data_IF_294873014539
#
_entry.id   IF_294873014539
#
_cell.length_a   1.000
_cell.length_b   1.000
_cell.length_c   1.000
_cell.angle_alpha   90.00
_cell.angle_beta   90.00
_cell.angle_gamma   90.00
#
_symmetry.space_group_name_H-M   'P 1'
#
loop_
_entity.id
_entity.type
_entity.pdbx_description
1 polymer ?
#
# COMPACT_ATOMS: atom_id res chain seq x y z
N UNK A 1 -9.11 8.20 -9.57
CA UNK A 1 -7.75 9.04 -9.77
C UNK A 1 -6.97 7.76 -9.12
N UNK A 2 -5.32 7.76 -10.19
CA UNK A 2 -5.09 7.27 -9.47
C UNK A 2 -3.55 7.67 -9.30
N UNK A 3 -2.35 7.70 -8.16
CA UNK A 3 -1.52 8.33 -7.70
C UNK A 3 -0.15 7.05 -7.29
N UNK A 4 0.62 8.06 -7.99
CA UNK A 4 2.05 7.01 -7.61
C UNK A 4 3.16 7.45 -6.85
N UNK A 5 3.89 7.61 -6.67
CA UNK A 5 5.63 7.56 -6.01
C UNK A 5 6.15 7.92 -7.06
N UNK A 6 7.13 8.29 -7.47
CA UNK A 6 8.48 8.29 -8.34
C UNK A 6 10.05 8.71 -8.06
N UNK A 7 11.20 8.44 -8.35
CA UNK A 7 12.12 8.57 -7.89
C UNK A 7 12.58 9.56 -9.06
N UNK A 8 12.74 10.87 -8.73
CA UNK A 8 12.86 11.92 -9.80
C UNK A 8 13.55 12.79 -9.20
N UNK A 9 14.83 12.94 -10.18
CA UNK A 9 16.26 14.05 -9.80
C UNK A 9 16.55 13.83 -8.38
N UNK A 10 17.22 12.51 -7.69
CA UNK A 10 17.05 12.35 -6.42
C UNK A 10 16.14 12.60 -5.30
N UNK A 11 14.51 13.00 -5.31
CA UNK A 11 13.44 12.87 -4.54
C UNK A 11 12.32 11.87 -4.87
N UNK A 12 11.88 11.32 -3.93
CA UNK A 12 11.05 10.95 -3.86
C UNK A 12 9.48 11.47 -4.06
N UNK A 13 8.94 11.82 -5.02
CA UNK A 13 7.94 12.71 -5.29
C UNK A 13 6.24 12.05 -6.07
N UNK A 14 5.58 12.57 -5.63
CA UNK A 14 3.88 12.24 -6.27
C UNK A 14 3.74 12.41 -7.14
N UNK A 15 2.94 11.98 -8.30
CA UNK A 15 2.21 11.89 -9.41
C UNK A 15 0.87 11.60 -9.70
N UNK A 16 0.30 11.62 -10.47
CA UNK A 16 -0.83 11.36 -11.34
C UNK A 16 -0.52 10.59 -11.97
N UNK A 17 -1.36 8.89 -12.09
CA UNK A 17 -0.83 8.54 -13.39
C UNK A 17 -1.76 8.35 -14.78
N UNK A 18 -1.23 8.15 -16.04
CA UNK A 18 -2.02 8.18 -17.01
C UNK A 18 -1.57 7.50 -17.65
N UNK A 19 -2.02 7.35 -18.85
CA UNK A 19 -1.53 6.64 -20.29
C UNK A 19 -0.22 6.22 -20.60
N UNK A 20 0.31 7.62 -21.08
CA UNK A 20 1.44 7.30 -21.56
C UNK A 20 2.49 7.83 -20.06
N UNK A 21 2.27 8.04 -18.86
CA UNK A 21 3.12 8.02 -17.70
C UNK A 21 2.80 8.68 -16.44
N UNK A 22 3.40 9.46 -15.74
CA UNK A 22 3.07 9.98 -14.45
C UNK A 22 3.45 11.14 -14.59
N UNK A 23 2.29 12.37 -14.20
CA UNK A 23 2.40 13.72 -14.01
C UNK A 23 3.01 14.06 -13.31
N UNK A 24 3.76 14.82 -12.57
CA UNK A 24 4.29 14.98 -11.61
C UNK A 24 3.72 16.05 -10.78
N UNK A 25 2.77 15.94 -9.37
CA UNK A 25 2.22 17.10 -9.11
C UNK A 25 2.63 18.50 -9.19
N UNK A 26 3.87 18.31 -8.71
CA UNK A 26 4.78 19.75 -8.84
C UNK A 26 4.88 20.21 -10.26
N UNK A 27 4.52 19.60 -11.24
CA UNK A 27 4.31 20.11 -12.69
C UNK A 27 2.89 20.37 -13.12
N UNK A 28 1.95 20.16 -12.44
CA UNK A 28 0.79 20.28 -12.48
C UNK A 28 0.54 21.68 -11.96
N UNK A 29 1.05 21.94 -10.47
CA UNK A 29 1.12 23.15 -9.83
C UNK A 29 1.72 24.19 -10.47
N UNK A 30 2.77 24.27 -11.41
CA UNK A 30 3.32 24.90 -11.82
C UNK A 30 2.30 25.14 -12.90
N UNK A 31 1.64 24.36 -13.61
CA UNK A 31 1.11 24.61 -15.13
C UNK A 31 -0.03 25.32 -14.51
N UNK A 32 -1.09 24.81 -13.40
CA UNK A 32 -1.93 25.53 -12.70
C UNK A 32 -2.15 26.60 -12.06
N UNK A 33 -1.35 27.35 -11.36
CA UNK A 33 -1.20 28.13 -10.24
C UNK A 33 -1.79 27.48 -9.54
N UNK A 34 -1.69 26.11 -9.09
CA UNK A 34 -2.00 25.22 -7.87
C UNK A 34 -1.21 25.26 -6.58
N UNK A 35 -1.68 24.85 -5.54
CA UNK A 35 -0.79 24.42 -4.37
C UNK A 35 -0.58 23.08 -3.49
N UNK A 36 -0.55 21.97 -4.48
CA UNK A 36 -0.78 20.63 -3.47
C UNK A 36 0.46 20.38 -3.37
N UNK A 37 0.44 20.14 -1.94
CA UNK A 37 1.53 18.90 -1.72
C UNK A 37 2.40 17.83 -3.05
N UNK A 38 3.68 18.24 -2.80
CA UNK A 38 4.48 17.24 -3.70
C UNK A 38 4.99 16.17 -3.55
N UNK A 39 4.67 15.54 -2.25
CA UNK A 39 5.10 14.17 -1.63
C UNK A 39 3.57 13.82 -1.31
N UNK A 40 3.51 12.07 -1.10
CA UNK A 40 2.67 11.24 -1.32
C UNK A 40 1.66 11.36 0.21
N UNK A 41 2.49 11.48 1.17
CA UNK A 41 2.02 11.46 2.69
C UNK A 41 2.16 13.15 2.81
N UNK A 42 2.53 13.99 2.34
CA UNK A 42 2.13 15.63 2.63
C UNK A 42 0.45 15.64 2.25
N UNK A 43 0.59 15.42 0.61
CA UNK A 43 -1.34 15.53 0.22
C UNK A 43 -1.88 14.48 0.88
N UNK A 44 -1.86 13.18 1.61
CA UNK A 44 -2.64 12.25 2.68
C UNK A 44 -2.80 13.64 3.82
N UNK A 45 -2.00 14.13 4.72
CA UNK A 45 -1.87 15.13 5.88
C UNK A 45 -2.53 15.93 5.80
N UNK A 46 -2.10 16.77 4.16
CA UNK A 46 -2.98 17.86 4.15
C UNK A 46 -4.30 17.79 3.78
N UNK A 47 -4.97 16.50 3.15
CA UNK A 47 -6.29 16.32 2.71
C UNK A 47 -6.41 16.45 1.64
N UNK A 48 -5.47 16.85 0.59
CA UNK A 48 -5.35 17.18 -0.70
C UNK A 48 -5.81 16.58 -1.64
N UNK A 49 -5.98 14.99 -1.47
CA UNK A 49 -6.30 14.11 -2.42
C UNK A 49 -7.51 14.23 -2.52
N UNK A 50 -8.80 14.68 -1.67
CA UNK A 50 -9.91 14.59 -2.31
C UNK A 50 -10.28 15.93 -3.72
N UNK A 51 -9.69 16.87 -3.15
CA UNK A 51 -9.50 18.06 -3.95
C UNK A 51 -8.79 17.68 -5.02
N UNK A 52 -7.86 16.87 -5.28
CA UNK A 52 -7.27 16.72 -6.39
C UNK A 52 -7.95 15.94 -7.20
N UNK A 53 -8.80 14.82 -6.48
CA UNK A 53 -9.93 14.15 -7.38
C UNK A 53 -11.08 14.43 -7.60
N UNK A 54 -11.76 15.19 -7.20
CA UNK A 54 -12.67 16.42 -7.76
C UNK A 54 -12.17 16.83 -9.46
N UNK A 55 -11.37 17.72 -8.74
CA UNK A 55 -10.14 18.46 -10.17
C UNK A 55 -10.41 17.44 -11.06
N UNK A 56 -9.70 16.16 -10.79
CA UNK A 56 -9.47 15.15 -11.86
C UNK A 56 -10.40 14.54 -12.83
N UNK A 57 -11.73 14.89 -11.87
CA UNK A 57 -12.89 14.48 -12.24
C UNK A 57 -14.09 14.95 -13.07
N UNK A 58 -13.55 16.18 -12.88
CA UNK A 58 -14.48 17.57 -13.26
C UNK A 58 -13.34 18.14 -14.98
N UNK A 59 -12.47 16.95 -15.34
CA UNK A 59 -12.37 17.26 -16.70
C UNK A 59 -10.73 17.78 -16.78
N UNK A 60 -9.61 17.63 -15.32
CA UNK A 60 -8.54 17.23 -15.37
C UNK A 60 -8.13 16.37 -16.06
N UNK A 61 -8.50 14.94 -15.75
CA UNK A 61 -8.28 13.91 -16.58
C UNK A 61 -7.93 13.72 -18.24
N UNK A 62 -8.59 14.96 -18.57
CA UNK A 62 -8.48 14.55 -20.39
C UNK A 62 -7.12 15.74 -21.04
N UNK A 63 -6.81 16.61 -19.70
CA UNK A 63 -5.11 17.78 -20.04
C UNK A 63 -3.95 16.90 -19.26
N UNK A 64 -4.30 15.92 -18.47
CA UNK A 64 -3.04 15.25 -17.77
C UNK A 64 -2.32 14.93 -19.10
N UNK A 65 -2.50 15.08 -20.07
CA UNK A 65 -1.18 14.32 -20.86
C UNK A 65 -0.76 15.15 -21.39
N UNK A 66 -0.98 16.35 -21.90
CA UNK A 66 -0.88 17.47 -22.86
C UNK A 66 0.30 18.43 -21.88
N UNK A 67 0.10 18.48 -20.44
CA UNK A 67 0.85 19.65 -19.36
C UNK A 67 2.15 19.02 -19.26
N UNK A 68 3.02 19.99 -19.54
CA UNK A 68 4.32 20.04 -19.59
C UNK A 68 5.25 19.32 -18.34
N UNK A 69 6.26 18.15 -18.71
CA UNK A 69 6.26 17.29 -17.00
C UNK A 69 6.72 16.19 -17.18
N UNK A 70 5.41 15.61 -18.16
CA UNK A 70 4.75 13.94 -17.60
C UNK A 70 6.10 13.49 -18.19
N UNK A 71 6.68 12.40 -17.32
CA UNK A 71 7.55 11.00 -17.03
C UNK A 71 7.20 10.23 -17.76
N UNK A 72 7.40 10.03 -19.16
CA UNK A 72 6.77 8.67 -19.67
C UNK A 72 7.19 7.56 -18.94
N UNK A 73 6.20 6.68 -19.38
CA UNK A 73 6.33 5.12 -18.46
C UNK A 73 7.15 4.51 -18.38
N UNK A 74 8.29 4.24 -19.48
CA UNK A 74 9.57 3.65 -19.72
C UNK A 74 10.52 4.63 -18.85
N UNK A 75 10.54 6.08 -18.26
CA UNK A 75 11.27 6.21 -17.52
C UNK A 75 11.04 6.52 -16.41
N UNK A 76 9.81 6.02 -15.68
CA UNK A 76 9.52 5.66 -14.69
C UNK A 76 10.29 4.98 -13.42
N UNK A 77 10.22 5.21 -12.46
CA UNK A 77 11.54 4.25 -11.51
C UNK A 77 9.88 4.92 -10.44
N UNK A 78 9.52 3.56 -9.90
CA UNK A 78 8.86 3.55 -8.25
C UNK A 78 9.63 3.88 -7.49
N UNK A 79 8.59 4.22 -6.37
CA UNK A 79 9.35 4.50 -4.94
C UNK A 79 7.44 3.69 -4.36
N UNK A 80 8.02 3.27 -2.84
CA UNK A 80 7.15 2.99 -1.80
C UNK A 80 6.42 4.00 -1.77
N UNK A 81 5.34 4.18 -1.59
CA UNK A 81 3.97 4.85 -2.12
C UNK A 81 4.14 6.24 -0.86
N UNK A 82 4.61 5.88 0.38
CA UNK A 82 5.53 7.07 1.30
C UNK A 82 6.13 5.70 2.35
N UNK A 83 7.23 6.39 3.20
CA UNK A 83 8.12 6.04 3.83
C UNK A 83 7.98 6.05 5.23
N UNK A 84 6.84 6.98 5.67
CA UNK A 84 7.31 6.73 7.61
C UNK A 84 5.42 6.73 7.86
N UNK A 85 4.78 5.90 7.92
CA UNK A 85 3.20 5.97 8.51
C UNK A 85 3.44 5.73 9.81
N UNK A 86 2.55 6.23 10.35
CA UNK A 86 2.53 6.35 11.60
C UNK A 86 2.12 4.86 12.24
N UNK A 87 1.38 3.73 11.47
CA UNK A 87 1.04 2.22 11.76
C UNK A 87 1.04 1.67 10.35
N UNK A 88 1.69 0.44 10.58
CA UNK A 88 0.86 -0.93 9.45
C UNK A 88 0.12 -1.58 9.97
N UNK A 89 -1.18 -1.66 9.90
CA UNK A 89 -1.63 -2.50 10.77
C UNK A 89 -2.42 -3.75 9.63
N UNK A 90 -2.10 -5.22 9.81
CA UNK A 90 -2.32 -6.62 9.45
C UNK A 90 -3.41 -6.75 10.18
N UNK A 91 -4.63 -7.49 9.39
CA UNK A 91 -5.42 -8.24 9.75
C UNK A 91 -5.05 -10.33 9.11
N UNK A 92 -5.36 -10.55 10.31
CA UNK A 92 -4.93 -11.84 10.23
C UNK A 92 -6.02 -12.92 9.36
N UNK A 93 -6.21 -13.73 8.90
CA UNK A 93 -6.95 -14.62 8.27
C UNK A 93 -8.44 -14.12 7.92
N UNK A 94 -8.22 -13.01 7.13
CA UNK A 94 -9.16 -12.15 6.81
C UNK A 94 -10.20 -12.81 5.40
N UNK A 95 -9.51 -13.29 4.77
CA UNK A 95 -9.42 -14.10 3.33
C UNK A 95 -10.17 -15.74 3.88
N UNK A 96 -11.54 -16.42 3.35
CA UNK A 96 -12.27 -17.54 4.17
C UNK A 96 -11.56 -18.27 3.29
N UNK A 97 -10.97 -17.85 2.10
CA UNK A 97 -10.52 -19.08 1.54
C UNK A 97 -8.90 -19.66 1.73
N UNK A 98 -8.38 -18.05 1.85
CA UNK A 98 -6.76 -18.52 2.44
C UNK A 98 -6.61 -19.37 3.85
N UNK A 99 -7.93 -18.93 4.66
CA UNK A 99 -8.16 -19.51 6.11
C UNK A 99 -8.33 -21.35 6.10
N UNK A 100 -9.04 -21.08 5.51
CA UNK A 100 -9.30 -22.65 4.80
C UNK A 100 -8.13 -23.54 3.88
N UNK A 101 -7.77 -22.96 3.36
CA UNK A 101 -6.53 -23.48 2.65
C UNK A 101 -5.35 -23.61 3.92
N UNK A 102 -4.36 -23.36 4.61
CA UNK A 102 -3.89 -23.19 6.00
C UNK A 102 -4.69 -24.11 6.97
N UNK A 103 -5.91 -24.90 7.06
CA UNK A 103 -6.31 -25.42 8.06
C UNK A 103 -7.12 -24.64 9.50
N UNK A 104 -7.35 -23.24 9.03
CA UNK A 104 -7.87 -22.34 9.54
C UNK A 104 -9.71 -22.25 9.13
N UNK A 105 -10.10 -21.30 10.15
CA UNK A 105 -11.57 -20.73 9.91
C UNK A 105 -11.52 -19.51 9.96
N UNK A 106 -11.99 -18.49 8.94
CA UNK A 106 -11.66 -16.91 9.24
C UNK A 106 -12.86 -16.35 10.75
N UNK A 107 -11.72 -15.67 11.21
CA UNK A 107 -13.00 -15.28 12.50
C UNK A 107 -13.87 -14.73 12.36
N UNK A 108 -14.65 -15.36 13.16
CA UNK A 108 -16.71 -14.72 13.31
C UNK A 108 -16.86 -13.31 14.30
N UNK A 109 -15.13 -13.23 14.98
CA UNK A 109 -15.65 -12.13 16.15
C UNK A 109 -14.33 -11.42 15.93
N UNK A 110 -13.95 -10.42 16.94
CA UNK A 110 -12.21 -9.67 17.11
C UNK A 110 -11.62 -10.96 15.93
N UNK A 111 -10.63 -9.84 14.75
CA UNK A 111 -9.56 -10.00 13.75
C UNK A 111 -7.97 -10.80 14.68
N UNK A 112 -7.24 -11.84 14.28
CA UNK A 112 -6.63 -11.81 15.03
C UNK A 112 -5.50 -10.37 13.60
N UNK A 113 -4.63 -9.70 14.47
CA UNK A 113 -4.39 -8.31 14.01
C UNK A 113 -2.19 -8.95 14.17
N UNK A 114 -1.65 -7.85 13.61
CA UNK A 114 -0.19 -7.39 13.63
C UNK A 114 0.26 -6.15 13.74
N UNK A 115 1.57 -6.10 13.49
CA UNK A 115 2.16 -4.84 13.21
C UNK A 115 3.10 -5.08 12.25
N UNK A 116 3.13 -4.29 11.13
CA UNK A 116 4.65 -4.08 10.52
C UNK A 116 5.00 -2.68 10.72
N UNK A 117 6.18 -2.90 10.52
CA UNK A 117 7.19 -1.91 10.85
C UNK A 117 7.60 -0.94 9.67
N UNK A 118 7.73 0.21 9.96
CA UNK A 118 8.08 1.04 8.69
C UNK A 118 9.31 0.81 7.85
N UNK A 119 10.33 0.12 8.81
CA UNK A 119 11.51 -0.38 8.26
C UNK A 119 11.56 -1.17 7.05
N UNK A 120 10.49 -2.13 7.00
CA UNK A 120 10.58 -3.50 6.24
C UNK A 120 9.82 -2.67 4.60
N UNK A 121 9.27 -1.45 4.59
CA UNK A 121 8.86 -1.03 3.28
C UNK A 121 10.05 -1.52 2.50
N UNK A 122 8.94 -1.58 1.16
CA UNK A 122 9.81 -1.70 -0.30
C UNK A 122 9.07 -1.00 -1.21
N UNK A 123 9.54 -0.67 -2.61
CA UNK A 123 8.08 -0.01 -3.72
C UNK A 123 8.21 -1.53 -4.35
N UNK A 124 7.37 -1.16 -5.78
CA UNK A 124 7.84 -1.53 -6.69
C UNK A 124 8.94 -1.82 -7.52
N UNK A 125 9.66 -3.17 -7.54
CA UNK A 125 10.63 -3.28 -8.45
C UNK A 125 11.69 -3.30 -7.36
N UNK A 126 11.76 -2.94 -6.04
CA UNK A 126 12.34 -3.02 -5.15
C UNK A 126 13.10 -4.62 -4.57
N UNK A 127 13.79 -4.81 -4.35
CA UNK A 127 14.23 -6.56 -4.02
C UNK A 127 13.89 -6.61 -2.32
N UNK A 128 13.32 -7.90 -2.39
CA UNK A 128 12.69 -8.74 -1.35
C UNK A 128 13.67 -9.56 -1.41
N UNK A 129 14.88 -8.79 0.10
CA UNK A 129 15.77 -10.00 1.04
C UNK A 129 15.61 -10.91 1.89
N UNK A 130 15.55 -11.92 1.61
CA UNK A 130 15.13 -12.87 2.54
C UNK A 130 16.29 -13.25 3.41
N UNK A 131 15.91 -13.83 4.53
CA UNK A 131 16.20 -13.89 5.94
C UNK A 131 17.70 -15.29 5.71
N UNK A 132 18.93 -14.38 6.43
CA UNK A 132 20.21 -15.20 6.26
C UNK A 132 20.25 -15.97 7.35
N UNK A 133 18.80 -17.07 7.63
CA UNK A 133 18.82 -17.64 8.97
C UNK A 133 19.00 -18.75 8.72
N UNK A 134 19.45 -19.66 9.47
CA UNK A 134 19.12 -20.92 9.39
C UNK A 134 18.17 -21.67 9.65
N UNK A 135 16.68 -20.98 10.45
CA UNK A 135 15.85 -21.49 10.56
C UNK A 135 15.02 -20.89 9.55
N UNK A 136 15.28 -19.78 8.75
CA UNK A 136 14.55 -19.56 7.70
C UNK A 136 14.52 -20.54 6.09
N UNK A 137 13.67 -21.45 5.93
CA UNK A 137 13.86 -21.91 5.10
C UNK A 137 12.59 -21.47 3.98
N UNK A 138 11.17 -21.02 4.82
CA UNK A 138 10.21 -20.91 3.64
C UNK A 138 9.73 -19.59 3.91
N UNK A 139 10.26 -18.91 3.16
CA UNK A 139 9.45 -17.35 3.08
C UNK A 139 8.10 -17.28 1.77
N UNK A 140 7.29 -16.58 2.30
CA UNK A 140 5.75 -16.74 1.52
C UNK A 140 5.57 -15.46 1.20
N UNK A 141 4.82 -15.17 0.02
CA UNK A 141 4.64 -14.14 -0.62
C UNK A 141 2.48 -13.56 -0.40
N UNK A 142 2.53 -12.97 0.66
CA UNK A 142 0.79 -13.17 0.78
C UNK A 142 0.47 -11.75 0.25
N UNK A 143 -0.63 -12.34 -0.99
CA UNK A 143 -1.06 -10.75 -1.72
C UNK A 143 -2.09 -10.50 -1.03
N UNK A 144 -2.31 -8.97 -0.80
CA UNK A 144 -3.28 -8.50 0.48
C UNK A 144 -3.30 -6.91 -0.34
N UNK A 145 -4.96 -6.75 -0.11
CA UNK A 145 -6.21 -5.56 -0.32
C UNK A 145 -4.83 -4.44 0.76
N UNK A 146 -4.19 -3.33 0.48
CA UNK A 146 -3.69 -2.55 1.02
C UNK A 146 -4.86 -1.01 1.58
N UNK A 147 -5.21 -0.71 2.81
CA UNK A 147 -6.34 0.34 3.26
C UNK A 147 -5.40 1.77 3.39
N UNK A 148 -5.48 2.62 2.82
CA UNK A 148 -4.75 3.40 2.89
C UNK A 148 -5.41 4.54 3.97
N UNK A 149 -5.49 5.15 4.88
CA UNK A 149 -6.24 6.17 5.95
C UNK A 149 -5.58 7.83 5.46
N UNK A 150 -7.05 8.42 5.29
CA UNK A 150 -7.18 9.71 4.65
C UNK A 150 -6.74 10.59 6.30
N UNK A 151 -7.62 10.17 7.38
CA UNK A 151 -6.91 11.40 8.51
C UNK A 151 -6.62 10.32 9.61
N UNK A 152 -6.39 10.89 10.75
CA UNK A 152 -6.53 10.46 11.87
C UNK A 152 -7.94 10.15 12.47
N UNK A 153 -8.50 8.86 12.78
CA UNK A 153 -9.52 8.93 13.02
C UNK A 153 -10.16 8.04 14.35
N UNK A 154 -10.68 7.59 15.27
CA UNK A 154 -10.75 7.31 16.73
C UNK A 154 -12.18 6.40 16.82
N UNK A 155 -12.59 5.74 17.28
CA UNK A 155 -14.26 5.25 16.98
C UNK A 155 -14.92 5.61 16.08
N UNK A 156 -14.48 5.62 14.94
CA UNK A 156 -15.67 5.75 13.53
C UNK A 156 -16.63 4.96 13.59
N UNK A 157 -18.14 5.32 13.40
CA UNK A 157 -18.96 4.24 12.92
C UNK A 157 -18.76 3.39 12.12
N UNK A 158 -19.02 1.88 11.90
CA UNK A 158 -19.48 1.28 10.95
C UNK A 158 -19.66 1.89 9.50
N UNK A 159 -20.87 2.54 9.96
CA UNK A 159 -21.53 2.92 8.14
C UNK A 159 -21.04 4.50 8.00
N UNK A 160 -19.77 4.89 8.29
CA UNK A 160 -18.95 5.95 8.17
C UNK A 160 -17.68 5.35 7.64
N UNK A 161 -17.28 3.94 7.69
CA UNK A 161 -15.62 3.84 7.68
C UNK A 161 -15.14 4.41 6.39
N UNK A 162 -16.36 4.70 4.97
CA UNK A 162 -15.37 5.19 3.52
C UNK A 162 -14.88 6.58 4.25
N UNK A 163 -15.58 7.26 4.90
CA UNK A 163 -15.38 8.85 5.43
C UNK A 163 -13.49 8.69 5.99
N UNK A 164 -13.11 7.48 6.06
CA UNK A 164 -11.57 7.40 6.97
C UNK A 164 -10.50 7.23 6.04
N UNK A 165 -11.17 6.08 4.43
CA UNK A 165 -10.17 6.07 3.39
C UNK A 165 -9.91 7.28 2.74
N UNK A 166 -8.37 6.98 1.90
CA UNK A 166 -8.28 8.08 0.76
C UNK A 166 -8.24 7.19 -0.02
N UNK A 167 -7.72 5.82 -0.18
CA UNK A 167 -7.33 5.18 -1.24
C UNK A 167 -6.79 3.61 -1.00
N UNK A 168 -6.60 2.49 -2.21
CA UNK A 168 -6.40 1.50 -1.84
C UNK A 168 -5.39 1.17 -2.68
N UNK A 169 -4.59 0.18 -1.92
CA UNK A 169 -3.20 -0.54 -2.90
C UNK A 169 -2.78 -1.77 -2.60
N UNK A 170 -1.76 -2.21 -3.57
CA UNK A 170 -1.29 -3.61 -3.51
C UNK A 170 -0.33 -3.53 -2.69
N UNK A 171 -0.41 -4.62 -1.63
CA UNK A 171 0.58 -5.15 -0.56
C UNK A 171 1.01 -6.43 -1.35
N UNK A 172 2.26 -6.63 -0.65
CA UNK A 172 2.92 -8.22 -0.80
C UNK A 172 3.01 -8.11 0.94
N UNK A 173 2.59 -8.87 1.53
CA UNK A 173 3.10 -9.09 3.13
C UNK A 173 3.38 -10.17 3.12
N UNK A 174 5.12 -10.54 3.61
CA UNK A 174 5.43 -11.51 3.77
C UNK A 174 5.87 -12.13 4.78
N UNK A 175 5.92 -13.42 4.37
CA UNK A 175 6.48 -14.25 5.80
C UNK A 175 7.36 -15.07 6.01
N UNK A 176 7.55 -15.24 6.53
CA UNK A 176 8.34 -16.35 7.09
C UNK A 176 8.38 -17.62 8.04
N UNK A 177 7.46 -18.85 7.27
CA UNK A 177 6.96 -19.40 8.18
C UNK A 177 7.60 -20.36 8.68
N UNK A 178 8.53 -20.57 8.48
CA UNK A 178 9.62 -21.78 9.04
C UNK A 178 9.81 -21.63 10.36
N UNK A 179 9.92 -20.11 10.81
CA UNK A 179 10.14 -19.51 12.08
C UNK A 179 8.65 -18.96 12.90
N UNK A 180 7.79 -18.98 11.84
CA UNK A 180 6.44 -18.75 12.75
C UNK A 180 5.88 -19.81 13.83
N UNK A 181 5.97 -21.04 13.03
CA UNK A 181 5.47 -22.45 14.02
C UNK A 181 6.60 -22.33 15.40
N UNK A 182 7.58 -21.66 15.25
CA UNK A 182 8.84 -21.72 16.46
C UNK A 182 9.02 -22.40 17.76
N UNK A 183 7.88 -23.94 17.61
CA UNK A 183 8.20 -24.26 18.31
C UNK A 183 9.00 -24.73 19.67
N UNK A 184 10.28 -24.84 19.29
CA UNK A 184 11.30 -25.10 19.76
C UNK A 184 11.61 -24.55 20.76
N UNK A 185 11.58 -23.44 21.08
CA UNK A 185 12.10 -22.39 22.13
C UNK A 185 10.66 -22.07 23.52
N UNK A 186 10.01 -22.54 23.14
CA UNK A 186 8.28 -22.26 24.15
C UNK A 186 7.14 -23.11 23.76
N UNK A 187 7.36 -24.33 24.35
CA UNK A 187 5.96 -24.91 24.38
C UNK A 187 4.62 -23.97 24.70
N UNK A 188 3.72 -24.14 23.42
CA UNK A 188 2.82 -23.34 23.72
C UNK A 188 2.76 -22.09 23.35
N UNK A 189 3.94 -21.25 22.76
CA UNK A 189 4.01 -19.98 22.67
C UNK A 189 3.10 -19.60 21.18
N UNK A 190 2.24 -18.89 21.23
CA UNK A 190 1.56 -18.55 19.92
C UNK A 190 2.76 -17.96 19.05
N UNK A 191 2.19 -17.69 17.59
CA UNK A 191 2.97 -17.43 16.62
C UNK A 191 3.71 -16.08 16.77
N UNK A 192 5.28 -16.21 16.45
CA UNK A 192 6.38 -14.96 16.11
C UNK A 192 5.98 -14.51 15.18
N UNK A 193 4.62 -13.80 14.95
CA UNK A 193 4.41 -12.64 13.82
C UNK A 193 4.73 -11.66 14.09
N UNK A 194 5.27 -10.76 15.21
CA UNK A 194 6.14 -10.04 15.33
C UNK A 194 7.54 -9.99 14.59
N UNK A 195 7.75 -10.99 14.64
CA UNK A 195 9.62 -11.34 14.09
C UNK A 195 9.21 -11.39 12.63
N UNK A 196 8.76 -12.74 11.88
CA UNK A 196 8.16 -12.92 10.82
C UNK A 196 7.52 -12.51 9.78
N UNK A 197 6.97 -11.29 10.25
CA UNK A 197 6.66 -10.29 9.09
C UNK A 197 7.54 -9.09 9.02
N UNK A 198 8.61 -8.73 9.72
CA UNK A 198 9.22 -7.55 10.07
C UNK A 198 10.53 -7.64 10.29
N UNK A 199 10.82 -8.47 9.06
CA UNK A 199 12.39 -8.82 8.19
C UNK A 199 12.42 -7.73 7.48
N UNK A 200 13.61 -6.85 7.47
CA UNK A 200 13.85 -5.73 6.32
C UNK A 200 13.32 -6.20 4.89
N UNK A 201 12.39 -5.19 3.92
CA UNK A 201 12.06 -5.51 2.76
C UNK A 201 10.50 -6.58 2.47
N UNK A 202 10.01 -7.01 3.75
CA UNK A 202 8.93 -7.97 4.25
C UNK A 202 7.75 -7.12 4.13
N UNK A 203 7.49 -5.67 3.33
CA UNK A 203 6.18 -4.82 3.09
C UNK A 203 6.58 -4.56 1.48
N UNK A 204 6.15 -5.13 0.65
CA UNK A 204 6.11 -4.21 -0.84
C UNK A 204 4.73 -3.55 -0.43
N UNK A 205 5.01 -2.00 -0.95
CA UNK A 205 3.81 -1.48 -0.79
C UNK A 205 3.63 -0.09 -2.28
N UNK A 206 2.54 -0.38 -2.98
CA UNK A 206 2.23 0.25 -3.93
C UNK A 206 2.11 -0.87 -5.25
N UNK A 207 2.33 -0.46 -6.60
CA UNK A 207 3.10 1.15 -6.80
C UNK A 207 1.90 1.82 -6.86
N UNK A 208 0.74 2.13 -6.81
CA UNK A 208 -0.06 3.04 -6.81
C UNK A 208 -1.07 3.32 -5.68
N UNK A 209 -1.46 4.21 -5.14
CA UNK A 209 -2.88 4.62 -4.78
C UNK A 209 -3.93 4.59 -5.72
N UNK A 210 -5.24 3.71 -5.53
CA UNK A 210 -6.18 4.17 -6.12
C UNK A 210 -7.47 4.40 -5.37
N UNK A 211 -7.97 5.83 -5.87
CA UNK A 211 -9.20 6.71 -5.40
C UNK A 211 -10.28 5.69 -4.91
N UNK A 212 -10.85 6.36 -3.88
CA UNK A 212 -12.06 5.21 -4.16
C UNK A 212 -13.40 5.45 -5.26
N UNK A 213 -13.45 6.38 -6.03
CA UNK A 213 -14.05 6.44 -7.12
C UNK A 213 -14.17 6.02 -7.98
N UNK A 214 -12.68 5.28 -8.23
CA UNK A 214 -12.29 3.93 -9.05
C UNK A 214 -12.74 2.37 -8.44
N UNK A 215 -12.99 2.49 -6.97
CA UNK A 215 -13.38 1.43 -6.85
C UNK A 215 -14.75 1.40 -6.32
N UNK A 216 -15.85 0.92 -6.80
CA UNK A 216 -17.04 1.35 -6.48
C UNK A 216 -18.17 -0.16 -5.66
N UNK A 217 -17.20 -0.52 -5.39
CA UNK A 217 -17.54 -1.94 -4.42
C UNK A 217 -15.84 -3.15 -3.85
N UNK A 218 -15.66 -2.40 -3.17
CA UNK A 218 -14.63 -3.21 -2.62
C UNK A 218 -14.36 -4.91 -2.28
N UNK A 219 -16.00 -4.89 -1.89
CA UNK A 219 -15.77 -6.21 -1.78
C UNK A 219 -16.37 -7.76 -2.80
N UNK A 220 -15.96 -6.43 -3.97
CA UNK A 220 -15.58 -7.80 -5.32
C UNK A 220 -14.46 -7.71 -5.77
N UNK A 221 -12.97 -7.17 -5.75
CA UNK A 221 -12.12 -7.14 -5.77
C UNK A 221 -11.73 -8.56 -5.90
N UNK A 222 -10.34 -8.87 -6.33
CA UNK A 222 -10.02 -10.29 -6.42
C UNK A 222 -8.91 -10.16 -6.17
N UNK A 223 -8.07 -10.67 -5.32
CA UNK A 223 -6.68 -10.54 -5.06
C UNK A 223 -6.14 -11.56 -5.09
N UNK A 224 -4.76 -11.75 -5.81
CA UNK A 224 -4.30 -12.80 -6.53
C UNK A 224 -2.44 -12.69 -6.31
N UNK A 225 -2.17 -13.42 -6.27
CA UNK A 225 -0.27 -13.71 -6.13
C UNK A 225 -0.33 -14.59 -7.53
N UNK A 226 0.49 -13.98 -8.13
CA UNK A 226 1.33 -14.21 -9.46
C UNK A 226 2.71 -14.62 -9.35
N UNK A 227 2.95 -15.82 -9.44
CA UNK A 227 4.68 -15.99 -9.27
C UNK A 227 4.83 -17.02 -10.51
N UNK A 228 5.97 -16.83 -11.34
CA UNK A 228 6.36 -17.64 -12.32
C UNK A 228 7.55 -18.48 -12.25
#
# INVERSE_FOLDING_TARGET
MRLATIKLHGAEIAGIVTRKGILPVAALNAYKGTGWKEDMMSLIQANHIPGLTKWYNEGGKEELESIPGLVPTEEVVYAPLYRNPKRIFGIGLNYADHAKDIGNAAPTGFPGSFFKMADTLVGYGDDILLPKLKEAQKTTAEAELGIIMGRDCRDVPEEEWESAIVGYTTILDMTEESILKGNDFVPGNPRYLTIVKNFPTFFSFGPQLVTPDEVPDVLKLEVQSVHN
#
